data_IF_786014728398
#
_entry.id   IF_786014728398
#
_cell.length_a   1.000
_cell.length_b   1.000
_cell.length_c   1.000
_cell.angle_alpha   90.00
_cell.angle_beta   90.00
_cell.angle_gamma   90.00
#
_symmetry.space_group_name_H-M   'P 1'
#
loop_
_entity.id
_entity.type
_entity.pdbx_description
1 polymer ?
#
# COMPACT_ATOMS: atom_id res chain seq x y z
N UNK A 1 22.30 -22.54 -17.41
CA UNK A 1 20.80 -22.22 -18.27
C UNK A 1 19.75 -22.87 -17.69
N UNK A 2 19.29 -22.25 -16.45
CA UNK A 2 17.86 -23.01 -15.77
C UNK A 2 16.83 -21.67 -15.66
N UNK A 3 15.50 -23.05 -16.61
CA UNK A 3 14.39 -22.46 -17.03
C UNK A 3 14.06 -21.70 -15.46
N UNK A 4 13.30 -20.90 -15.55
CA UNK A 4 12.56 -19.73 -14.82
C UNK A 4 11.13 -21.05 -15.17
N UNK A 5 10.29 -21.50 -13.38
CA UNK A 5 9.14 -21.83 -13.51
C UNK A 5 8.17 -20.92 -14.69
N UNK A 6 7.63 -21.37 -15.45
CA UNK A 6 6.28 -20.89 -16.24
C UNK A 6 5.01 -20.96 -14.75
N UNK A 7 4.83 -19.87 -14.41
CA UNK A 7 3.96 -19.70 -13.65
C UNK A 7 2.44 -20.15 -14.55
N UNK A 8 2.03 -21.00 -14.22
CA UNK A 8 0.57 -20.88 -14.47
C UNK A 8 -0.24 -19.95 -15.34
N UNK A 9 -0.71 -20.12 -15.93
CA UNK A 9 -2.00 -18.99 -16.38
C UNK A 9 -2.63 -18.92 -15.50
N UNK A 10 -3.21 -17.62 -15.21
CA UNK A 10 -3.95 -17.56 -13.76
C UNK A 10 -5.42 -16.96 -14.19
N UNK A 11 -6.20 -18.20 -14.00
CA UNK A 11 -7.42 -17.75 -14.67
C UNK A 11 -8.55 -16.41 -14.60
N UNK A 12 -8.07 -15.44 -13.61
CA UNK A 12 -8.82 -14.31 -13.57
C UNK A 12 -8.24 -13.14 -15.18
N UNK A 13 -6.76 -13.61 -15.53
CA UNK A 13 -6.57 -13.07 -16.76
C UNK A 13 -7.45 -13.31 -18.47
N UNK A 14 -8.46 -14.64 -17.66
CA UNK A 14 -9.55 -14.45 -18.90
C UNK A 14 -10.83 -13.78 -19.17
N UNK A 15 -10.98 -13.02 -17.82
CA UNK A 15 -11.74 -12.14 -17.41
C UNK A 15 -11.60 -11.00 -18.33
N UNK A 16 -10.64 -10.42 -18.70
CA UNK A 16 -9.94 -9.45 -19.04
C UNK A 16 -10.69 -9.41 -20.63
N UNK A 17 -11.16 -9.91 -21.19
CA UNK A 17 -11.86 -10.44 -22.66
C UNK A 17 -12.96 -9.47 -22.81
N UNK A 18 -13.76 -9.35 -22.40
CA UNK A 18 -14.60 -8.40 -22.65
C UNK A 18 -15.00 -7.32 -21.74
N UNK A 19 -13.61 -6.46 -21.90
CA UNK A 19 -13.60 -4.98 -21.10
C UNK A 19 -14.42 -4.13 -21.54
N UNK A 20 -14.82 -4.31 -23.07
CA UNK A 20 -15.71 -2.91 -23.74
C UNK A 20 -16.66 -3.05 -23.21
N UNK A 21 -17.32 -3.52 -22.14
CA UNK A 21 -18.70 -2.84 -21.58
C UNK A 21 -18.43 -2.25 -20.21
N UNK A 22 -17.23 -2.19 -19.80
CA UNK A 22 -17.40 -1.32 -18.69
C UNK A 22 -16.24 -0.30 -18.79
N UNK A 23 -17.04 0.91 -18.54
CA UNK A 23 -16.44 2.70 -18.91
C UNK A 23 -15.45 2.43 -17.10
N UNK A 24 -14.01 2.46 -17.70
CA UNK A 24 -13.12 2.61 -16.78
C UNK A 24 -13.05 3.80 -15.51
N UNK A 25 -13.93 5.11 -16.22
CA UNK A 25 -14.01 6.27 -15.16
C UNK A 25 -15.25 6.02 -14.51
N UNK A 26 -16.28 5.48 -14.69
CA UNK A 26 -17.80 5.28 -14.14
C UNK A 26 -16.88 3.91 -13.29
N UNK A 27 -16.43 3.33 -13.40
CA UNK A 27 -15.95 1.88 -12.41
C UNK A 27 -15.09 2.75 -11.34
N UNK A 28 -14.36 3.21 -12.12
CA UNK A 28 -13.78 3.91 -10.47
C UNK A 28 -14.24 4.58 -9.79
N UNK A 29 -15.10 5.45 -10.09
CA UNK A 29 -16.49 6.71 -9.51
C UNK A 29 -17.14 5.58 -8.39
N UNK A 30 -17.30 4.35 -9.15
CA UNK A 30 -18.41 3.56 -8.35
C UNK A 30 -17.36 2.52 -6.92
N UNK A 31 -16.07 2.01 -7.43
CA UNK A 31 -14.89 2.09 -6.47
C UNK A 31 -14.46 3.47 -5.68
N UNK A 32 -14.46 3.94 -5.85
CA UNK A 32 -14.40 5.09 -4.83
C UNK A 32 -15.56 5.56 -3.59
N UNK A 33 -16.86 4.91 -4.00
CA UNK A 33 -17.79 4.77 -3.16
C UNK A 33 -17.60 4.00 -1.67
N UNK A 34 -16.38 3.32 -1.83
CA UNK A 34 -16.25 2.44 -1.09
C UNK A 34 -15.19 3.22 0.09
N UNK A 35 -15.39 3.85 1.03
CA UNK A 35 -14.83 4.58 2.44
C UNK A 35 -13.79 3.67 2.86
N UNK A 36 -12.32 4.07 2.97
CA UNK A 36 -11.31 3.51 2.97
C UNK A 36 -10.16 4.29 4.51
N UNK A 37 -9.66 3.74 4.78
CA UNK A 37 -8.50 4.04 5.37
C UNK A 37 -7.16 4.42 4.37
N UNK A 38 -6.33 5.31 5.11
CA UNK A 38 -5.49 6.15 4.29
C UNK A 38 -3.98 5.37 5.20
N UNK A 39 -2.97 4.90 4.38
CA UNK A 39 -2.03 4.37 4.67
C UNK A 39 -0.42 5.15 3.55
N UNK A 40 0.52 4.91 3.81
CA UNK A 40 1.70 5.26 3.76
C UNK A 40 2.55 3.96 3.43
N UNK A 41 2.71 3.09 2.67
CA UNK A 41 3.55 1.93 2.55
C UNK A 41 5.32 2.59 1.97
N UNK A 42 6.01 1.91 2.74
CA UNK A 42 7.58 2.34 3.16
C UNK A 42 8.64 1.12 3.07
N UNK A 43 9.38 1.27 2.27
CA UNK A 43 10.30 0.55 2.17
C UNK A 43 11.73 0.69 2.02
N UNK A 44 13.07 -0.04 2.26
CA UNK A 44 14.45 0.57 1.32
C UNK A 44 14.62 0.40 0.04
N UNK A 45 15.13 1.22 -0.67
CA UNK A 45 15.83 0.88 -2.22
C UNK A 45 16.93 0.53 -2.18
N UNK A 46 17.09 -0.24 -2.73
CA UNK A 46 18.65 -1.05 -3.25
C UNK A 46 19.87 -0.55 -3.04
N UNK A 47 19.99 0.84 -3.06
CA UNK A 47 20.61 2.31 -3.15
C UNK A 47 20.81 2.48 -1.23
N UNK A 48 19.86 1.92 -0.42
CA UNK A 48 19.72 2.50 1.00
C UNK A 48 19.04 3.22 1.26
N UNK A 49 18.02 4.22 0.09
CA UNK A 49 17.49 5.47 0.52
C UNK A 49 16.03 4.55 0.43
N UNK A 50 15.21 5.51 1.43
CA UNK A 50 13.75 5.19 2.12
C UNK A 50 13.18 5.42 0.39
N UNK A 51 11.98 4.73 0.30
CA UNK A 51 11.06 4.51 -0.25
C UNK A 51 9.52 4.96 -0.22
N UNK A 52 8.78 5.85 -0.25
CA UNK A 52 7.29 5.19 0.29
C UNK A 52 6.06 5.74 -0.92
N UNK A 53 5.23 5.60 -0.87
CA UNK A 53 3.37 5.81 -1.30
C UNK A 53 2.69 5.84 -0.71
N UNK A 54 1.89 6.90 -1.20
CA UNK A 54 0.30 6.72 -0.23
C UNK A 54 -0.82 5.89 -0.85
N UNK A 55 -1.16 4.68 -0.15
CA UNK A 55 -2.05 3.95 -0.48
C UNK A 55 -3.56 3.76 -0.06
N UNK A 56 -4.34 3.19 -0.29
CA UNK A 56 -5.76 2.91 0.21
C UNK A 56 -6.33 1.40 0.24
N UNK A 57 -5.29 0.85 -0.82
CA UNK A 57 -5.58 -0.54 -0.95
C UNK A 57 -5.29 -1.47 0.47
N UNK A 58 -4.93 -1.26 1.14
CA UNK A 58 -4.31 -1.78 2.55
C UNK A 58 -5.81 -2.44 3.41
N UNK A 59 -5.66 -3.82 3.26
CA UNK A 59 -6.36 -4.69 3.99
C UNK A 59 -5.96 -5.82 4.81
N UNK A 60 -6.31 -6.45 5.69
CA UNK A 60 -6.27 -7.29 6.86
C UNK A 60 -6.92 -8.68 5.78
N UNK A 61 -5.92 -10.00 6.16
CA UNK A 61 -6.05 -10.73 5.65
C UNK A 61 -6.61 -12.40 6.25
N UNK A 62 -5.40 -12.66 7.34
CA UNK A 62 -5.90 -13.49 8.77
C UNK A 62 -5.06 -13.00 9.48
N UNK A 63 -5.92 -13.73 10.67
CA UNK A 63 -5.18 -13.34 11.87
C UNK A 63 -4.01 -14.73 12.38
N UNK A 64 -4.02 -15.60 11.86
CA UNK A 64 -3.27 -16.85 12.08
C UNK A 64 -3.05 -17.36 10.76
N UNK A 65 -2.10 -17.14 10.32
CA UNK A 65 -0.53 -16.54 11.00
C UNK A 65 -1.28 -14.72 10.55
N UNK A 66 -0.81 -14.29 11.09
CA UNK A 66 -0.89 -12.40 10.87
C UNK A 66 -0.55 -11.93 9.53
N UNK A 67 -1.42 -11.82 8.56
CA UNK A 67 -1.20 -11.42 7.04
C UNK A 67 -1.86 -10.00 6.98
N UNK A 68 -1.52 -9.50 6.06
CA UNK A 68 -1.97 -7.71 5.64
C UNK A 68 -1.91 -7.85 3.84
N UNK A 69 -2.91 -7.33 3.19
CA UNK A 69 -2.56 -6.74 1.73
C UNK A 69 -2.59 -5.49 1.65
N UNK A 70 -2.08 -5.27 0.38
CA UNK A 70 -2.12 -3.68 -0.27
C UNK A 70 -1.77 -4.09 -1.80
N UNK A 71 -2.37 -3.18 -2.51
CA UNK A 71 -1.86 -3.63 -4.56
C UNK A 71 -1.25 -1.92 -4.86
N UNK A 72 -0.48 -2.19 -5.38
CA UNK A 72 0.51 -1.22 -6.51
C UNK A 72 0.11 -0.82 -7.89
N UNK A 73 -0.35 -0.65 -8.38
CA UNK A 73 -0.01 -0.25 -10.48
C UNK A 73 1.13 -0.68 -10.72
N UNK A 74 1.11 -1.64 -11.48
CA UNK A 74 2.43 -1.96 -12.34
C UNK A 74 2.98 -0.99 -13.20
N UNK A 75 2.59 -0.14 -13.34
CA UNK A 75 3.17 1.24 -13.75
C UNK A 75 3.85 2.36 -12.82
N UNK A 76 3.44 1.86 -11.51
CA UNK A 76 4.62 2.59 -10.75
C UNK A 76 5.69 2.84 -10.63
N UNK A 77 6.48 3.58 -10.43
CA UNK A 77 8.18 3.98 -10.02
C UNK A 77 8.17 3.43 -8.72
N UNK A 78 7.89 2.89 -8.05
CA UNK A 78 7.95 2.25 -6.65
C UNK A 78 8.21 0.78 -6.55
N UNK A 79 7.36 0.32 -7.88
CA UNK A 79 7.20 -1.17 -7.79
C UNK A 79 8.00 -2.28 -8.01
N UNK A 80 9.76 -1.93 -8.48
CA UNK A 80 11.11 -2.38 -8.25
C UNK A 80 11.26 -2.31 -7.01
N UNK A 81 11.14 -1.78 -6.06
CA UNK A 81 11.80 -0.95 -4.69
C UNK A 81 10.65 -2.43 -3.80
N UNK A 82 9.62 -2.28 -3.86
CA UNK A 82 8.98 -3.53 -3.46
C UNK A 82 9.20 -4.72 -3.74
N UNK A 83 9.14 -4.75 -5.14
CA UNK A 83 9.38 -6.00 -5.79
C UNK A 83 10.64 -7.10 -4.85
N UNK A 84 11.72 -5.96 -4.38
CA UNK A 84 13.04 -6.75 -4.42
C UNK A 84 13.13 -6.27 -2.70
N UNK A 85 12.33 -5.20 -2.18
CA UNK A 85 12.55 -5.23 -0.71
C UNK A 85 11.94 -6.71 0.22
N UNK A 86 12.80 -6.99 1.41
CA UNK A 86 12.93 -7.85 2.31
C UNK A 86 11.50 -8.14 3.12
N UNK A 87 11.28 -6.47 3.25
CA UNK A 87 10.66 -5.70 4.35
C UNK A 87 9.69 -4.58 3.79
N UNK A 88 8.74 -4.80 4.37
CA UNK A 88 7.99 -3.28 4.30
C UNK A 88 7.11 -2.73 5.56
N UNK A 89 6.97 -1.40 5.57
CA UNK A 89 5.91 -0.93 6.72
C UNK A 89 4.65 -0.61 6.15
N UNK A 90 3.43 -0.79 6.88
CA UNK A 90 2.21 0.36 6.61
C UNK A 90 2.17 0.95 7.57
N UNK A 91 1.93 2.30 7.12
CA UNK A 91 1.93 3.41 8.36
C UNK A 91 0.40 3.58 7.90
N UNK A 92 -0.55 3.74 9.18
CA UNK A 92 -1.84 4.19 8.84
C UNK A 92 -1.88 5.29 9.36
N UNK A 93 -2.76 6.57 8.78
CA UNK A 93 -2.39 7.69 8.88
C UNK A 93 -3.48 8.33 9.68
N UNK A 94 -3.14 9.39 10.24
CA UNK A 94 -4.15 9.96 11.05
C UNK A 94 -4.52 11.16 10.77
N UNK A 95 -5.91 11.84 11.17
CA UNK A 95 -6.64 13.14 10.45
C UNK A 95 -5.36 14.35 10.35
N UNK A 96 -4.43 14.59 11.05
CA UNK A 96 -3.27 15.89 11.20
C UNK A 96 -2.81 15.31 9.97
N UNK A 97 -2.59 14.35 9.38
CA UNK A 97 -1.38 13.81 8.50
C UNK A 97 -1.69 13.86 6.47
N UNK A 98 -2.67 14.37 6.48
CA UNK A 98 -3.74 14.70 5.34
C UNK A 98 -2.43 15.56 4.32
N UNK A 99 -1.79 16.30 5.15
CA UNK A 99 -0.76 16.58 3.87
C UNK A 99 0.52 15.70 3.63
N UNK A 100 0.50 14.97 4.52
CA UNK A 100 1.98 14.30 3.83
C UNK A 100 1.10 12.89 3.36
N UNK A 101 -0.22 12.68 3.34
CA UNK A 101 -0.68 11.82 2.20
C UNK A 101 -0.23 12.06 1.02
N UNK A 102 -1.15 13.51 0.89
CA UNK A 102 -1.10 14.12 -0.30
C UNK A 102 0.37 13.79 -1.31
N UNK A 103 1.25 14.45 0.11
CA UNK A 103 3.17 14.49 -0.36
C UNK A 103 3.47 12.90 -1.23
N UNK A 104 3.01 11.90 -0.30
CA UNK A 104 3.50 10.57 -0.64
C UNK A 104 2.23 9.99 -1.74
N UNK A 105 1.33 11.09 -2.42
CA UNK A 105 0.43 10.46 -3.61
C UNK A 105 1.26 11.24 -4.48
N UNK A 106 2.08 11.88 -4.77
CA UNK A 106 2.39 12.44 -5.92
C UNK A 106 4.04 12.05 -6.37
N UNK A 107 4.32 11.85 -7.48
CA UNK A 107 6.03 11.92 -7.78
C UNK A 107 6.86 13.14 -7.13
N UNK A 108 7.82 12.40 -6.22
CA UNK A 108 8.83 13.40 -6.10
C UNK A 108 10.43 12.60 -5.36
N UNK A 109 11.40 13.39 -6.04
CA UNK A 109 12.79 12.64 -5.58
C UNK A 109 12.58 12.45 -3.97
N UNK A 110 12.31 13.44 -3.42
CA UNK A 110 12.23 13.87 -1.94
C UNK A 110 10.68 14.19 -0.88
N UNK A 111 10.26 13.21 -0.73
CA UNK A 111 9.04 12.72 -0.35
C UNK A 111 9.27 12.82 0.99
N UNK A 112 10.38 12.58 1.78
CA UNK A 112 11.16 12.23 3.04
C UNK A 112 11.47 13.40 3.90
N UNK A 113 11.86 14.51 3.20
CA UNK A 113 12.42 15.69 3.34
C UNK A 113 11.48 16.44 4.80
N UNK A 114 12.18 16.86 5.86
CA UNK A 114 11.69 16.74 7.22
C UNK A 114 10.26 16.12 7.96
N UNK A 115 10.53 15.08 7.31
CA UNK A 115 9.92 13.87 7.68
C UNK A 115 9.73 12.86 8.57
N UNK A 116 9.41 13.23 9.68
CA UNK A 116 10.19 12.13 11.10
C UNK A 116 9.78 10.91 10.88
N UNK A 117 10.57 10.23 10.94
CA UNK A 117 10.56 8.78 11.08
C UNK A 117 11.73 7.62 11.63
N UNK A 118 11.24 6.49 11.99
CA UNK A 118 12.36 5.90 12.78
C UNK A 118 12.71 4.45 11.78
N UNK A 119 13.87 3.82 11.39
CA UNK A 119 14.32 2.56 11.17
C UNK A 119 12.98 1.29 11.87
N UNK A 120 12.43 0.61 11.05
CA UNK A 120 11.72 -0.22 11.61
C UNK A 120 12.79 -1.95 10.67
N UNK A 121 11.92 -3.28 10.77
CA UNK A 121 12.31 -4.15 10.49
C UNK A 121 12.92 -4.52 9.00
N UNK A 122 14.01 -4.75 8.56
CA UNK A 122 14.54 -4.43 7.30
C UNK A 122 15.17 -3.00 6.87
N UNK A 123 14.86 -1.88 7.99
CA UNK A 123 14.84 -0.75 7.64
C UNK A 123 14.08 0.11 7.32
N UNK A 124 12.85 -0.63 7.02
CA UNK A 124 11.59 0.11 6.65
C UNK A 124 10.99 1.24 7.55
N UNK A 125 10.44 2.52 6.69
CA UNK A 125 10.56 3.33 7.82
C UNK A 125 9.08 3.59 8.25
N UNK A 126 9.26 3.81 9.48
CA UNK A 126 8.34 3.95 10.44
C UNK A 126 7.67 5.12 10.36
N UNK A 127 6.50 5.95 10.10
CA UNK A 127 6.68 7.19 10.33
C UNK A 127 6.16 7.43 11.80
N UNK A 128 6.52 8.88 11.78
CA UNK A 128 5.90 9.02 13.56
C UNK A 128 4.79 9.51 13.28
N UNK A 129 3.98 9.61 14.72
CA UNK A 129 2.56 10.42 14.55
C UNK A 129 1.21 9.82 13.99
N UNK A 130 1.78 8.68 13.36
CA UNK A 130 0.37 8.19 12.50
C UNK A 130 -0.23 6.78 13.57
N UNK A 131 -1.39 6.54 12.91
CA UNK A 131 -2.69 5.77 14.57
C UNK A 131 -1.96 4.29 14.20
N UNK A 132 -1.55 3.76 13.59
CA UNK A 132 -1.32 2.58 13.61
C UNK A 132 0.47 2.34 12.42
N UNK A 133 0.57 1.29 12.93
CA UNK A 133 2.22 0.77 11.74
C UNK A 133 2.19 -0.77 12.01
N UNK A 134 2.14 -0.94 10.75
CA UNK A 134 2.43 -2.74 10.57
C UNK A 134 3.87 -3.02 10.01
N UNK A 135 4.54 -4.03 10.34
CA UNK A 135 6.27 -4.08 9.80
C UNK A 135 6.19 -5.47 9.58
N UNK A 136 6.07 -5.78 8.04
CA UNK A 136 6.05 -7.31 7.42
C UNK A 136 7.20 -7.30 6.93
N UNK A 137 7.11 -8.58 6.57
CA UNK A 137 7.90 -9.45 6.00
C UNK A 137 7.71 -9.82 4.66
N UNK A 138 7.65 -9.36 3.43
CA UNK A 138 7.06 -9.66 2.40
C UNK A 138 7.22 -11.09 2.07
N UNK A 139 5.54 -12.18 1.86
CA UNK A 139 5.15 -13.23 2.00
C UNK A 139 5.61 -13.42 0.90
N UNK A 140 4.27 -13.08 -0.41
CA UNK A 140 3.94 -13.75 -1.56
C UNK A 140 3.65 -12.12 -2.38
N UNK A 141 3.07 -12.34 -3.13
CA UNK A 141 2.76 -11.24 -4.42
C UNK A 141 1.94 -11.70 -5.48
N UNK A 142 0.91 -11.56 -6.05
CA UNK A 142 0.00 -11.79 -7.12
C UNK A 142 -0.43 -10.49 -8.14
N UNK A 143 -0.15 -10.96 -9.22
CA UNK A 143 -0.33 -10.23 -10.67
C UNK A 143 -2.02 -10.17 -10.77
N UNK A 144 -2.53 -9.04 -10.45
CA UNK A 144 -3.88 -9.07 -11.05
C UNK A 144 -4.18 -7.86 -11.86
N UNK A 145 -4.99 -8.11 -12.74
CA UNK A 145 -4.60 -6.98 -14.18
C UNK A 145 -3.54 -5.58 -13.91
N UNK A 146 -3.92 -4.71 -13.68
CA UNK A 146 -3.42 -3.60 -13.66
C UNK A 146 -1.91 -3.61 -12.71
N UNK A 147 -2.54 -4.25 -11.67
CA UNK A 147 -2.11 -3.85 -10.68
C UNK A 147 -0.95 -5.35 -10.14
N UNK A 148 -0.20 -5.27 -8.96
CA UNK A 148 0.42 -5.99 -8.27
C UNK A 148 -0.28 -6.51 -6.69
N UNK A 149 -0.73 -7.08 -6.20
CA UNK A 149 -1.03 -7.82 -4.78
C UNK A 149 0.21 -8.10 -4.10
N UNK A 150 0.37 -7.00 -3.04
CA UNK A 150 1.61 -7.59 -2.11
C UNK A 150 0.89 -8.12 -1.17
N UNK A 151 1.52 -9.08 -0.40
CA UNK A 151 0.55 -10.18 0.86
C UNK A 151 2.06 -9.82 1.84
N UNK A 152 1.70 -9.53 3.26
CA UNK A 152 2.22 -9.09 3.67
C UNK A 152 2.55 -10.24 5.45
N UNK A 153 3.39 -10.41 5.74
CA UNK A 153 3.83 -11.78 7.21
C UNK A 153 3.90 -10.35 8.26
N UNK A 154 2.72 -9.89 9.52
CA UNK A 154 3.13 -9.13 10.02
C UNK A 154 3.69 -9.68 10.90
N UNK A 155 5.11 -8.79 11.29
CA UNK A 155 6.46 -9.15 12.55
C UNK A 155 5.94 -8.39 13.90
N UNK A 156 5.68 -7.86 13.16
CA UNK A 156 5.90 -6.26 14.49
C UNK A 156 4.56 -5.02 14.15
N UNK A 157 3.71 -4.86 15.15
CA UNK A 157 2.69 -3.75 15.02
C UNK A 157 3.09 -2.42 16.19
N UNK A 158 2.20 -1.15 15.89
CA UNK A 158 1.91 -1.07 17.01
C UNK A 158 0.55 0.35 16.86
N UNK A 159 -0.36 0.50 17.59
CA UNK A 159 -1.41 1.91 17.55
C UNK A 159 -1.32 2.68 18.59
N UNK A 160 -2.32 3.21 18.33
CA UNK A 160 -2.77 4.38 19.22
C UNK A 160 -4.54 4.55 18.94
N UNK A 161 -4.66 5.70 19.81
CA UNK A 161 -6.25 6.25 19.79
C UNK A 161 -6.82 7.43 19.24
N UNK A 162 -5.31 7.60 18.26
CA UNK A 162 -6.08 8.94 17.08
C UNK A 162 -6.73 8.29 16.24
N UNK A 163 -7.71 9.35 15.39
CA UNK A 163 -8.66 9.36 14.67
C UNK A 163 -7.97 9.12 13.21
N UNK A 164 -8.44 8.04 12.80
CA UNK A 164 -7.85 7.83 11.59
C UNK A 164 -8.37 8.75 10.03
N UNK A 165 -7.24 8.87 9.36
CA UNK A 165 -7.70 9.39 8.11
C UNK A 165 -8.38 9.05 6.85
N UNK A 166 -9.67 8.95 6.51
CA UNK A 166 -10.20 8.34 5.72
C UNK A 166 -10.35 8.89 4.32
N UNK A 167 -10.79 8.10 3.16
CA UNK A 167 -10.39 8.98 2.14
C UNK A 167 -11.71 7.90 0.92
N UNK A 168 -12.87 8.53 0.34
CA UNK A 168 -13.98 8.50 -0.23
C UNK A 168 -14.17 9.37 -1.56
N UNK A 169 -14.81 8.87 -2.05
CA UNK A 169 -15.15 9.87 -3.89
C UNK A 169 -14.08 11.15 -3.91
N UNK A 170 -13.29 10.28 -4.15
CA UNK A 170 -11.82 11.12 -4.05
C UNK A 170 -11.32 12.30 -3.84
N UNK A 171 -11.98 12.50 -1.74
CA UNK A 171 -11.74 13.06 -1.12
C UNK A 171 -11.51 12.56 0.24
N UNK A 172 -10.05 13.19 0.84
CA UNK A 172 -10.22 12.93 2.53
C UNK A 172 -11.77 13.20 3.39
N UNK A 173 -11.35 12.46 4.43
CA UNK A 173 -12.64 12.56 5.53
C UNK A 173 -12.51 11.98 6.68
N UNK A 174 -13.21 11.87 7.69
CA UNK A 174 -12.81 12.12 8.64
C UNK A 174 -13.43 10.96 9.81
N UNK A 175 -14.07 10.00 10.51
CA UNK A 175 -14.72 9.22 11.20
C UNK A 175 -15.48 9.75 12.13
N UNK A 176 -17.20 10.15 12.13
CA UNK A 176 -18.12 10.62 13.46
C UNK A 176 -18.31 9.35 13.98
N UNK A 177 -18.42 9.42 15.10
CA UNK A 177 -19.21 8.51 15.57
C UNK A 177 -20.50 9.06 15.74
N UNK A 178 -21.47 7.97 15.62
CA UNK A 178 -23.14 8.64 15.66
C UNK A 178 -23.10 8.74 17.36
#
# INVERSE_FOLDING_TARGET
MTDAPKHPADPANELASDSSIIDPRDFRTALGTYATGVTIITAVAADGKPYGLTCNSFASVSLNPPLVLWSLGMFSQGLSVFENASHFAVNVLGTSQQALASRFAKSSDDKFAGVEWTPGLGNAPVLADGVANFQCRAANRYYGGDHVIFLGAVEAYAYNRKEPLLFARGGYGRFTSG
#
